data_IF_390786180050
#
_entry.id   IF_390786180050
#
_cell.length_a   1.000
_cell.length_b   1.000
_cell.length_c   1.000
_cell.angle_alpha   90.00
_cell.angle_beta   90.00
_cell.angle_gamma   90.00
#
_symmetry.space_group_name_H-M   'P 1'
#
loop_
_entity.id
_entity.type
_entity.pdbx_description
1 polymer ?
#
# COMPACT_ATOMS: atom_id res chain seq x y z
N UNK A 1 -22.38 -30.41 -28.32
CA UNK A 1 -21.21 -30.32 -28.30
C UNK A 1 -20.50 -29.15 -27.35
N UNK A 2 -19.90 -28.77 -26.22
CA UNK A 2 -19.36 -27.59 -25.41
C UNK A 2 -20.07 -26.18 -25.40
N UNK A 3 -20.85 -26.48 -24.15
CA UNK A 3 -20.99 -25.44 -23.35
C UNK A 3 -20.68 -26.08 -21.60
N UNK A 4 -19.48 -25.32 -21.23
CA UNK A 4 -19.13 -24.98 -20.51
C UNK A 4 -17.54 -25.16 -20.27
N UNK A 5 -17.16 -24.27 -20.27
CA UNK A 5 -15.58 -23.80 -19.59
C UNK A 5 -15.34 -22.26 -20.20
N UNK A 6 -15.80 -21.99 -18.75
CA UNK A 6 -15.56 -20.28 -19.20
C UNK A 6 -15.35 -19.59 -17.23
N UNK A 7 -15.87 -20.32 -16.53
CA UNK A 7 -16.40 -20.56 -15.20
C UNK A 7 -14.88 -20.63 -14.08
N UNK A 8 -14.04 -21.84 -14.30
CA UNK A 8 -13.36 -22.17 -13.51
C UNK A 8 -11.61 -21.95 -13.09
N UNK A 9 -11.24 -20.51 -13.75
CA UNK A 9 -10.24 -19.73 -13.21
C UNK A 9 -10.70 -18.50 -12.05
N UNK A 10 -11.38 -18.49 -11.77
CA UNK A 10 -11.72 -17.68 -10.78
C UNK A 10 -11.75 -18.03 -9.45
N UNK A 11 -11.38 -19.43 -9.10
CA UNK A 11 -11.27 -20.68 -7.53
C UNK A 11 -9.74 -20.73 -7.66
N UNK A 12 -8.74 -20.12 -8.07
CA UNK A 12 -7.52 -19.58 -7.71
C UNK A 12 -7.31 -18.37 -6.73
N UNK A 13 -8.10 -17.41 -6.50
CA UNK A 13 -8.06 -16.39 -6.12
C UNK A 13 -8.77 -16.62 -4.54
N UNK A 14 -8.04 -17.84 -3.88
CA UNK A 14 -7.91 -18.47 -2.40
C UNK A 14 -6.95 -17.88 -1.38
N UNK A 15 -7.18 -16.41 -1.14
CA UNK A 15 -6.31 -15.84 -0.56
C UNK A 15 -6.70 -13.72 -0.71
N UNK A 16 -7.40 -13.53 -1.81
CA UNK A 16 -8.20 -12.05 -1.95
C UNK A 16 -9.40 -11.88 -1.28
N UNK A 17 -9.57 -10.71 -0.72
CA UNK A 17 -10.42 -10.19 -0.17
C UNK A 17 -11.70 -9.98 -0.77
N UNK A 18 -13.05 -10.30 -0.40
CA UNK A 18 -14.14 -10.20 -1.75
C UNK A 18 -13.70 -8.72 -2.18
N UNK A 19 -13.73 -7.47 -2.13
CA UNK A 19 -13.58 -6.30 -2.52
C UNK A 19 -11.93 -6.26 -3.35
N UNK A 20 -11.23 -6.75 -3.22
CA UNK A 20 -10.35 -6.96 -4.02
C UNK A 20 -10.28 -7.88 -5.02
N UNK A 21 -11.19 -8.87 -4.98
CA UNK A 21 -11.85 -9.05 -6.52
C UNK A 21 -12.85 -8.36 -7.50
N UNK A 22 -13.68 -7.68 -6.68
CA UNK A 22 -14.67 -6.39 -7.13
C UNK A 22 -13.73 -5.84 -7.66
N UNK A 23 -12.73 -5.23 -7.01
CA UNK A 23 -11.83 -3.85 -7.89
C UNK A 23 -10.99 -4.81 -9.07
N UNK A 24 -10.73 -5.81 -8.70
CA UNK A 24 -10.18 -6.32 -9.79
C UNK A 24 -10.85 -6.39 -11.33
N UNK A 25 -11.74 -7.17 -10.80
CA UNK A 25 -12.89 -7.81 -12.11
C UNK A 25 -13.63 -6.26 -12.14
N UNK A 26 -13.72 -4.73 -11.75
CA UNK A 26 -14.29 -3.84 -12.39
C UNK A 26 -13.05 -2.59 -13.06
N UNK A 27 -11.79 -3.12 -13.25
CA UNK A 27 -10.55 -2.71 -13.74
C UNK A 27 -9.95 -1.75 -12.95
N UNK A 28 -10.14 -2.12 -11.56
CA UNK A 28 -9.59 -1.59 -10.69
C UNK A 28 -8.52 -2.11 -9.56
N UNK A 29 -7.57 -1.48 -8.73
CA UNK A 29 -6.37 -1.82 -8.17
C UNK A 29 -6.15 -1.22 -7.09
N UNK A 30 -6.05 -1.34 -5.60
CA UNK A 30 -5.89 -0.66 -4.84
C UNK A 30 -4.49 -0.70 -4.67
N UNK A 31 -3.67 0.81 -5.06
CA UNK A 31 -2.38 0.76 -3.96
C UNK A 31 -1.98 1.63 -3.04
N UNK A 32 -1.07 1.51 -2.24
CA UNK A 32 -1.07 2.13 -0.93
C UNK A 32 0.21 3.52 -0.93
N UNK A 33 0.50 4.00 -0.08
CA UNK A 33 1.49 4.78 0.27
C UNK A 33 1.47 5.11 1.70
N UNK A 34 2.41 5.19 2.56
CA UNK A 34 2.84 5.31 4.33
C UNK A 34 2.64 6.75 4.54
N UNK A 35 1.74 7.19 5.00
CA UNK A 35 1.87 9.11 5.81
C UNK A 35 1.80 8.93 7.08
N UNK A 36 2.07 7.75 7.58
CA UNK A 36 2.44 8.57 9.15
C UNK A 36 3.10 6.93 9.63
N UNK A 37 3.59 6.95 10.81
CA UNK A 37 3.70 5.62 11.77
C UNK A 37 3.68 5.86 13.59
N UNK A 38 3.40 4.81 13.73
CA UNK A 38 3.39 4.86 15.17
C UNK A 38 4.73 4.48 15.64
N UNK A 39 5.18 5.00 16.32
CA UNK A 39 6.63 4.41 17.09
C UNK A 39 6.36 4.08 18.49
N UNK A 40 6.95 3.21 19.04
CA UNK A 40 7.07 2.92 20.85
C UNK A 40 7.25 3.74 21.57
N UNK A 41 6.70 4.01 21.88
CA UNK A 41 6.31 5.17 23.29
C UNK A 41 6.25 6.46 23.06
N UNK A 42 5.87 6.15 21.75
CA UNK A 42 5.28 7.83 21.52
C UNK A 42 3.66 7.55 21.56
N UNK A 43 2.93 8.84 21.67
CA UNK A 43 1.46 9.03 21.73
C UNK A 43 0.23 9.36 19.83
N UNK A 44 0.46 7.96 19.60
CA UNK A 44 -0.03 8.01 18.46
C UNK A 44 0.85 7.95 17.38
N UNK A 45 0.41 8.25 16.37
CA UNK A 45 0.94 8.67 15.07
C UNK A 45 1.32 9.78 14.72
N UNK A 46 2.71 9.96 13.87
CA UNK A 46 3.73 10.34 13.75
C UNK A 46 4.03 10.48 12.12
N UNK A 47 3.70 11.56 11.62
CA UNK A 47 3.62 11.99 10.11
C UNK A 47 5.20 11.34 10.17
N UNK A 48 5.10 10.63 8.95
CA UNK A 48 6.44 10.30 7.71
C UNK A 48 7.37 11.83 8.33
N UNK A 49 7.41 12.92 7.16
CA UNK A 49 8.11 13.80 7.75
C UNK A 49 8.56 14.48 8.75
N UNK A 50 8.06 14.10 9.90
CA UNK A 50 7.86 14.33 10.89
C UNK A 50 9.17 13.24 11.88
N UNK A 51 9.01 11.82 11.00
CA UNK A 51 9.83 11.00 11.79
C UNK A 51 10.98 10.60 12.06
N UNK A 52 11.90 11.16 10.90
CA UNK A 52 13.52 11.18 11.13
C UNK A 52 13.89 12.31 11.82
N UNK A 53 12.72 13.74 11.69
CA UNK A 53 13.00 14.82 12.84
C UNK A 53 13.05 14.48 14.45
N UNK A 54 12.36 13.41 14.50
CA UNK A 54 11.06 13.79 16.42
C UNK A 54 12.41 12.27 16.75
N UNK A 55 12.66 11.31 16.46
CA UNK A 55 13.22 9.77 15.91
C UNK A 55 14.52 9.44 15.60
N UNK A 56 15.23 8.72 15.90
CA UNK A 56 16.42 8.55 15.84
C UNK A 56 16.15 7.24 14.58
N UNK A 57 15.25 7.40 13.55
CA UNK A 57 14.87 6.59 12.36
C UNK A 57 15.09 7.03 11.16
N UNK A 58 15.83 6.27 9.96
CA UNK A 58 16.29 6.69 8.91
C UNK A 58 15.19 5.79 8.20
N UNK A 59 14.22 6.52 7.45
CA UNK A 59 13.48 5.96 6.26
C UNK A 59 14.33 6.20 5.05
N UNK A 60 14.87 4.92 4.42
CA UNK A 60 15.03 4.47 3.23
C UNK A 60 14.84 5.99 2.33
N UNK A 61 15.63 5.87 1.41
CA UNK A 61 15.11 7.38 0.42
C UNK A 61 13.91 6.75 -0.90
N UNK A 62 13.89 5.44 -0.62
CA UNK A 62 13.08 4.67 -1.45
C UNK A 62 11.38 4.22 -1.02
N UNK A 63 11.63 4.61 0.62
CA UNK A 63 10.29 4.80 1.57
C UNK A 63 9.05 4.66 0.91
N UNK A 64 7.77 4.50 0.38
CA UNK A 64 6.91 4.84 -0.29
C UNK A 64 6.09 5.42 1.03
N UNK A 65 6.55 6.77 1.30
CA UNK A 65 6.02 7.70 1.99
C UNK A 65 6.04 9.27 1.37
N UNK A 66 5.02 9.90 2.23
CA UNK A 66 4.79 11.47 1.88
C UNK A 66 3.61 11.65 2.31
N UNK A 67 3.47 12.86 2.71
CA UNK A 67 2.05 13.62 3.47
C UNK A 67 1.51 13.53 2.31
N UNK A 68 -0.21 13.63 2.46
CA UNK A 68 -1.52 13.50 1.99
C UNK A 68 -1.35 14.31 1.01
N UNK A 69 -1.25 15.71 0.78
CA UNK A 69 -1.18 16.46 -0.12
C UNK A 69 -0.26 16.36 -1.34
N UNK A 70 0.99 15.84 -0.96
CA UNK A 70 2.34 15.76 -1.77
C UNK A 70 2.01 14.54 -2.67
N UNK A 71 1.18 13.44 -2.12
CA UNK A 71 0.99 11.87 -2.34
C UNK A 71 -0.01 12.22 -3.32
N UNK A 72 -1.14 12.98 -3.35
CA UNK A 72 -2.38 13.26 -4.17
C UNK A 72 -1.74 14.00 -5.40
N UNK A 73 -0.80 14.92 -5.09
CA UNK A 73 -0.78 15.98 -6.14
C UNK A 73 0.63 15.21 -6.99
N UNK A 74 1.28 14.36 -6.73
CA UNK A 74 2.34 13.15 -7.23
C UNK A 74 1.00 12.24 -8.16
N UNK A 75 -0.06 11.77 -7.67
CA UNK A 75 -0.94 11.06 -8.78
C UNK A 75 -1.49 11.64 -9.38
N UNK A 76 -1.56 13.06 -9.47
CA UNK A 76 -2.34 13.68 -10.31
C UNK A 76 -1.50 14.75 -11.75
N UNK A 77 -0.23 14.75 -11.13
CA UNK A 77 0.93 14.85 -11.94
C UNK A 77 1.93 13.72 -12.54
N UNK A 78 0.86 12.84 -12.51
CA UNK A 78 1.31 11.46 -13.33
C UNK A 78 -0.31 11.56 -14.21
N UNK A 79 -1.36 11.61 -13.75
CA UNK A 79 -2.60 11.86 -14.76
C UNK A 79 -3.21 10.68 -14.49
N UNK A 80 -3.04 9.77 -13.70
CA UNK A 80 -3.21 8.77 -12.37
C UNK A 80 -4.58 9.29 -11.85
N UNK A 81 -6.14 8.95 -12.25
CA UNK A 81 -7.36 9.13 -11.88
C UNK A 81 -7.38 8.06 -10.85
N UNK A 82 -7.76 9.08 -9.69
CA UNK A 82 -8.08 8.27 -8.39
C UNK A 82 -10.01 8.00 -7.88
N UNK A 83 -10.25 6.99 -8.35
CA UNK A 83 -11.73 6.42 -8.34
C UNK A 83 -11.91 6.68 -6.79
N UNK A 84 -11.24 6.23 -5.69
CA UNK A 84 -11.33 6.15 -4.47
C UNK A 84 -10.48 6.58 -3.69
N UNK A 85 -10.35 6.51 -2.59
CA UNK A 85 -9.80 6.89 -1.50
C UNK A 85 -9.61 6.31 0.22
N UNK A 86 -8.91 5.23 0.91
CA UNK A 86 -9.38 5.01 2.25
C UNK A 86 -8.10 5.13 3.01
N UNK A 87 -7.86 4.86 4.23
CA UNK A 87 -6.59 4.77 4.85
C UNK A 87 -6.96 2.79 5.68
N UNK A 88 -5.55 2.94 6.12
CA UNK A 88 -5.34 1.87 6.43
C UNK A 88 -4.21 1.93 7.62
N UNK A 89 -3.83 0.71 8.39
CA UNK A 89 -2.91 0.50 9.25
C UNK A 89 -2.18 -1.06 8.53
N UNK A 90 -1.14 -1.00 8.64
CA UNK A 90 0.27 -2.11 8.48
C UNK A 90 0.36 -2.38 9.62
N UNK A 91 0.28 -3.32 10.62
CA UNK A 91 0.82 -3.47 11.79
C UNK A 91 2.44 -4.50 11.45
N UNK A 92 3.30 -4.04 12.07
CA UNK A 92 4.85 -4.11 11.75
C UNK A 92 5.72 -5.01 12.61
N UNK A 93 4.59 -5.56 13.53
CA UNK A 93 5.12 -6.70 14.51
C UNK A 93 5.52 -8.05 13.71
N UNK A 94 6.60 -8.03 12.81
CA UNK A 94 7.44 -8.89 11.85
C UNK A 94 8.04 -8.14 11.26
N UNK A 95 8.95 -8.59 10.02
CA UNK A 95 9.84 -8.25 8.99
C UNK A 95 8.91 -7.99 8.05
N UNK A 96 8.44 -6.52 8.31
CA UNK A 96 7.71 -5.49 6.73
C UNK A 96 8.56 -4.73 6.51
N UNK A 97 8.83 -5.48 4.80
CA UNK A 97 10.12 -4.50 3.91
C UNK A 97 9.26 -4.63 2.53
N UNK A 98 9.26 -3.51 2.24
CA UNK A 98 9.08 -3.29 0.99
C UNK A 98 10.39 -3.34 -0.07
N UNK A 99 10.06 -3.96 -1.57
CA UNK A 99 10.63 -3.79 -2.53
C UNK A 99 11.15 -5.09 -3.01
N UNK A 100 12.09 -5.30 -3.69
CA UNK A 100 12.68 -6.77 -3.60
C UNK A 100 14.30 -7.03 -4.20
N UNK A 101 15.00 -7.85 -3.71
CA UNK A 101 16.26 -7.89 -3.95
C UNK A 101 16.98 -7.18 -2.89
N UNK A 102 18.32 -6.35 -3.82
CA UNK A 102 19.00 -5.27 -3.26
C UNK A 102 18.49 -3.95 -2.53
N UNK A 103 17.27 -3.99 -3.19
CA UNK A 103 16.51 -2.68 -3.14
C UNK A 103 15.37 -2.63 -2.14
N UNK A 104 15.81 -4.17 -1.60
CA UNK A 104 14.28 -4.03 -0.30
C UNK A 104 14.52 -3.32 1.20
N UNK A 105 13.55 -2.35 1.68
CA UNK A 105 13.92 -1.74 2.46
C UNK A 105 12.89 -2.28 3.76
N UNK A 106 13.74 -2.36 4.78
CA UNK A 106 12.62 -2.53 5.83
C UNK A 106 12.34 -1.50 6.99
N UNK A 107 11.54 -2.08 7.59
CA UNK A 107 10.40 -0.99 8.36
C UNK A 107 11.47 -1.30 9.56
N UNK A 108 11.80 -0.26 10.12
CA UNK A 108 12.78 -0.19 11.80
C UNK A 108 11.96 -0.58 12.50
N UNK A 109 12.69 -1.31 14.00
CA UNK A 109 11.59 -2.16 14.88
C UNK A 109 11.16 -1.10 15.74
N UNK A 110 11.87 0.16 15.98
CA UNK A 110 11.17 0.61 16.88
C UNK A 110 9.75 1.47 16.07
N UNK A 111 9.05 1.09 15.01
CA UNK A 111 8.24 1.14 14.10
C UNK A 111 7.29 -0.11 14.75
N UNK A 112 6.35 0.02 15.36
CA UNK A 112 5.13 -0.56 15.46
C UNK A 112 4.13 -0.46 14.82
N UNK A 113 3.25 0.43 13.84
CA UNK A 113 2.32 0.55 12.93
C UNK A 113 3.04 1.57 11.99
N UNK A 114 2.64 1.15 10.81
CA UNK A 114 2.20 2.10 9.53
C UNK A 114 0.67 2.46 9.33
N UNK A 115 0.62 4.17 9.22
CA UNK A 115 -0.50 4.62 8.95
C UNK A 115 -0.25 4.78 7.46
N UNK A 116 -1.39 4.24 6.83
CA UNK A 116 -1.17 4.06 5.03
C UNK A 116 -2.35 5.30 4.44
N UNK A 117 -2.25 6.14 3.57
CA UNK A 117 -3.59 5.88 2.66
C UNK A 117 -3.49 4.93 1.13
N UNK A 118 -4.93 4.30 0.98
CA UNK A 118 -5.18 3.68 -0.23
C UNK A 118 -5.41 4.48 -1.25
N UNK A 119 -5.78 3.89 -2.30
CA UNK A 119 -5.82 4.78 -3.91
C UNK A 119 -6.39 3.82 -4.48
N UNK A 120 -7.83 3.78 -4.95
CA UNK A 120 -7.83 2.61 -6.06
C UNK A 120 -7.91 3.39 -7.13
N UNK A 121 -7.10 2.58 -8.32
CA UNK A 121 -6.89 3.55 -9.53
C UNK A 121 -7.07 2.16 -10.59
N UNK A 122 -6.96 3.15 -11.57
CA UNK A 122 -7.42 1.82 -13.36
C UNK A 122 -6.01 0.52 -12.96
N UNK A 123 -6.35 -0.57 -13.30
CA UNK A 123 -5.28 -1.90 -12.84
C UNK A 123 -4.07 -1.05 -13.91
N UNK A 124 -4.12 -0.72 -15.22
CA UNK A 124 -2.99 -0.17 -15.99
C UNK A 124 -2.14 0.48 -15.31
N UNK A 125 -2.43 1.30 -14.66
CA UNK A 125 -2.05 2.63 -13.87
C UNK A 125 -0.92 1.88 -12.72
N UNK A 126 -1.48 0.71 -11.98
CA UNK A 126 -0.53 0.28 -11.11
C UNK A 126 1.02 -0.11 -11.17
N UNK A 127 1.46 -0.31 -12.29
CA UNK A 127 2.75 -0.31 -12.85
C UNK A 127 3.64 1.09 -12.46
N UNK A 128 2.64 2.27 -13.04
CA UNK A 128 3.15 3.90 -13.01
C UNK A 128 3.14 4.20 -11.28
N UNK A 129 2.03 3.67 -11.29
CA UNK A 129 1.80 4.10 -9.74
C UNK A 129 2.80 3.63 -8.45
N UNK A 130 3.64 1.93 -9.26
CA UNK A 130 4.55 1.34 -8.24
C UNK A 130 6.02 2.14 -8.78
N UNK A 131 6.35 2.59 -9.91
CA UNK A 131 7.40 3.01 -10.46
C UNK A 131 7.93 4.40 -9.96
N UNK A 132 6.42 5.02 -8.96
CA UNK A 132 6.49 6.47 -8.50
C UNK A 132 6.47 6.36 -7.18
N UNK A 133 6.52 5.31 -6.66
CA UNK A 133 6.77 5.05 -4.89
C UNK A 133 4.79 4.72 -4.67
N UNK A 134 3.76 4.42 -4.84
CA UNK A 134 2.80 3.53 -4.45
C UNK A 134 2.96 2.15 -4.77
N UNK A 135 2.83 1.62 -3.71
CA UNK A 135 2.71 0.22 -3.89
C UNK A 135 1.38 -0.93 -3.63
N UNK A 136 1.21 -1.85 -4.78
CA UNK A 136 -0.19 -2.28 -4.70
C UNK A 136 -0.82 -3.07 -3.22
N UNK A 137 -1.44 -3.09 -3.26
CA UNK A 137 -2.10 -4.06 -2.26
C UNK A 137 -2.22 -5.40 -2.37
N UNK A 138 -2.15 -6.05 -3.55
CA UNK A 138 -2.51 -7.03 -4.14
C UNK A 138 -1.00 -7.03 -5.29
N UNK A 139 0.29 -7.70 -4.43
CA UNK A 139 1.44 -7.37 -4.98
C UNK A 139 1.69 -8.63 -6.22
N UNK A 140 1.55 -9.79 -5.58
CA UNK A 140 1.49 -11.28 -6.80
C UNK A 140 1.18 -11.50 -7.42
N UNK A 141 0.17 -11.31 -7.92
CA UNK A 141 0.15 -11.58 -8.86
C UNK A 141 -0.21 -10.58 -10.02
N UNK A 142 0.43 -9.34 -10.03
CA UNK A 142 -0.34 -7.53 -10.83
C UNK A 142 1.42 -7.76 -11.37
N UNK A 143 2.36 -8.07 -10.31
CA UNK A 143 3.50 -7.17 -10.49
C UNK A 143 4.79 -8.16 -10.64
N UNK A 144 3.82 -9.80 -10.27
CA UNK A 144 5.22 -11.14 -10.52
C UNK A 144 5.39 -10.87 -8.67
N UNK A 145 5.97 -12.67 -8.73
CA UNK A 145 6.35 -13.22 -7.23
C UNK A 145 7.35 -12.73 -6.34
N UNK A 146 7.22 -10.86 -6.02
CA UNK A 146 8.33 -10.10 -5.62
C UNK A 146 7.92 -9.36 -4.33
N UNK A 147 6.46 -10.12 -3.76
CA UNK A 147 6.17 -8.85 -2.43
C UNK A 147 5.16 -9.59 -1.50
N UNK A 148 5.86 -9.46 -0.20
CA UNK A 148 4.98 -9.61 1.12
C UNK A 148 3.69 -9.39 0.84
N UNK A 149 2.75 -10.61 1.41
CA UNK A 149 0.85 -10.07 1.52
C UNK A 149 0.99 -8.68 2.73
N UNK A 150 0.63 -8.06 2.73
CA UNK A 150 0.71 -7.08 4.08
C UNK A 150 -0.84 -6.87 4.40
N UNK A 151 -0.75 -7.54 5.53
CA UNK A 151 -2.46 -7.19 6.31
C UNK A 151 -2.66 -5.96 6.67
N UNK A 152 -3.34 -5.22 5.90
CA UNK A 152 -4.13 -4.22 5.83
C UNK A 152 -5.46 -3.66 6.93
N UNK A 153 -5.44 -3.55 7.98
CA UNK A 153 -6.36 -3.22 8.52
C UNK A 153 -7.06 -1.89 8.58
N UNK A 154 -8.36 -1.48 7.53
CA UNK A 154 -8.61 -0.30 7.35
C UNK A 154 -9.27 0.40 8.89
N UNK A 155 -9.45 1.62 8.40
CA UNK A 155 -9.53 2.50 9.67
C UNK A 155 -9.88 3.97 9.25
N UNK A 156 -10.60 4.76 9.51
CA UNK A 156 -10.93 6.25 9.57
C UNK A 156 -9.36 7.07 9.78
N UNK A 157 -9.17 7.86 8.59
CA UNK A 157 -7.91 8.79 8.24
C UNK A 157 -7.59 9.64 8.93
N UNK A 158 -8.63 10.13 9.99
CA UNK A 158 -8.38 11.04 11.14
C UNK A 158 -8.15 9.90 12.51
N UNK A 159 -8.00 8.60 12.37
CA UNK A 159 -7.07 7.63 13.65
C UNK A 159 -5.74 8.13 12.95
N UNK A 160 -5.12 7.99 12.01
CA UNK A 160 -4.16 7.64 11.70
C UNK A 160 -3.52 9.74 11.48
N UNK A 161 -4.14 10.67 11.86
CA UNK A 161 -3.67 11.78 11.45
C UNK A 161 -3.76 12.45 9.99
N UNK A 162 -5.09 12.06 9.58
CA UNK A 162 -5.14 12.85 7.91
C UNK A 162 -6.53 12.97 8.45
#
# INVERSE_FOLDING_TARGET
MKKALFLLSALALIGCDDEDVVNTVSGNAEVFAVTGAEVEGAQGYTSIDSLENQYPITLPDEFPAGSEQTLDSRLGSLGIDIEDTDCGIIDTSGDVCFGAGSDTVCVPDEVTKLGIKLYTIDIDEVKRAYDNGFYPKLAADLLGDTFSDFDIERVSCSSIGL
#
